data_IF_570616723049
#
_entry.id   IF_570616723049
#
_cell.length_a   1.000
_cell.length_b   1.000
_cell.length_c   1.000
_cell.angle_alpha   90.00
_cell.angle_beta   90.00
_cell.angle_gamma   90.00
#
_symmetry.space_group_name_H-M   'P 1'
#
loop_
_entity.id
_entity.type
_entity.pdbx_description
1 polymer ?
#
# COMPACT_ATOMS: atom_id res chain seq x y z
N UNK A 1 -17.82 31.43 -8.07
CA UNK A 1 -18.53 30.80 -8.86
C UNK A 1 -18.66 29.53 -8.06
N UNK A 2 -19.70 28.95 -7.40
CA UNK A 2 -19.59 28.12 -6.87
C UNK A 2 -20.79 26.99 -7.86
N UNK A 3 -20.23 25.83 -8.23
CA UNK A 3 -20.63 24.99 -9.47
C UNK A 3 -21.39 24.30 -8.72
N UNK A 4 -22.82 24.31 -8.88
CA UNK A 4 -23.93 23.56 -7.99
C UNK A 4 -24.00 22.03 -7.98
N UNK A 5 -24.13 21.72 -7.00
CA UNK A 5 -24.13 20.06 -6.77
C UNK A 5 -25.04 19.15 -7.02
N UNK A 6 -25.81 20.01 -8.25
CA UNK A 6 -27.01 19.15 -8.35
C UNK A 6 -26.05 18.90 -10.44
N UNK A 7 -25.51 19.65 -10.84
CA UNK A 7 -24.71 19.17 -11.91
C UNK A 7 -23.90 18.21 -11.82
N UNK A 8 -23.77 17.68 -10.81
CA UNK A 8 -22.86 16.63 -10.56
C UNK A 8 -23.22 15.00 -10.52
N UNK A 9 -24.63 15.28 -9.90
CA UNK A 9 -25.82 14.11 -9.82
C UNK A 9 -26.25 14.04 -11.53
N UNK A 10 -25.92 14.82 -12.59
CA UNK A 10 -26.56 14.70 -14.07
C UNK A 10 -25.45 13.81 -14.91
N UNK A 11 -24.05 14.10 -14.10
CA UNK A 11 -22.65 13.52 -15.07
C UNK A 11 -22.43 11.99 -14.99
N UNK A 12 -23.17 11.60 -13.32
CA UNK A 12 -22.20 10.33 -13.27
C UNK A 12 -24.10 9.68 -12.54
N UNK A 13 -24.25 8.81 -12.69
CA UNK A 13 -25.31 7.89 -12.74
C UNK A 13 -24.52 7.03 -10.91
N UNK A 14 -26.00 7.73 -10.60
CA UNK A 14 -25.78 6.67 -8.99
C UNK A 14 -24.67 5.65 -8.69
N UNK A 15 -25.10 4.86 -9.54
CA UNK A 15 -24.69 2.98 -10.20
C UNK A 15 -23.25 3.34 -10.05
N UNK A 16 -22.73 4.59 -10.77
CA UNK A 16 -21.03 4.81 -11.33
C UNK A 16 -20.15 4.47 -10.38
N UNK A 17 -20.64 5.63 -9.01
CA UNK A 17 -19.88 5.95 -7.79
C UNK A 17 -20.16 4.39 -6.52
N UNK A 18 -21.44 3.84 -6.68
CA UNK A 18 -21.66 2.62 -5.65
C UNK A 18 -21.06 1.90 -6.05
N UNK A 19 -20.44 1.28 -6.83
CA UNK A 19 -19.68 -0.15 -7.88
C UNK A 19 -18.74 0.01 -7.96
N UNK A 20 -17.72 1.15 -7.55
CA UNK A 20 -16.27 0.91 -7.27
C UNK A 20 -15.45 0.30 -5.86
N UNK A 21 -15.22 -1.05 -6.72
CA UNK A 21 -14.69 -2.19 -5.97
C UNK A 21 -13.47 -1.51 -5.49
N UNK A 22 -13.12 -1.46 -3.82
CA UNK A 22 -12.03 -0.73 -3.35
C UNK A 22 -10.37 -1.35 -3.22
N UNK A 23 -9.89 -0.95 -3.80
CA UNK A 23 -8.19 -1.23 -4.11
C UNK A 23 -7.10 -1.37 -2.70
N UNK A 24 -6.61 -2.00 -2.14
CA UNK A 24 -5.57 -1.70 -1.36
C UNK A 24 -4.55 -2.08 -1.84
N UNK A 25 -3.69 -1.48 -1.67
CA UNK A 25 -1.63 -1.57 -2.18
C UNK A 25 -1.22 -1.78 -0.36
N UNK A 26 -0.91 -2.99 -0.06
CA UNK A 26 0.00 -2.97 0.95
C UNK A 26 1.74 -3.34 0.86
N UNK A 27 2.40 -1.86 1.30
CA UNK A 27 3.48 -2.03 0.84
C UNK A 27 4.54 -2.08 1.97
N UNK A 28 5.49 -3.15 2.30
CA UNK A 28 6.26 -3.42 3.35
C UNK A 28 7.17 -2.42 3.09
N UNK A 29 8.31 -1.46 3.78
CA UNK A 29 9.17 -0.88 3.53
C UNK A 29 10.29 -1.44 2.94
N UNK A 30 11.23 -1.03 2.29
CA UNK A 30 12.11 -1.94 1.43
C UNK A 30 13.53 -1.92 2.61
N UNK A 31 14.48 -2.49 2.21
CA UNK A 31 15.70 -3.00 3.05
C UNK A 31 16.03 -1.91 3.81
N UNK A 32 16.23 -1.52 5.29
CA UNK A 32 16.74 -1.22 5.84
C UNK A 32 17.94 -1.42 6.60
N UNK A 33 18.90 -0.01 6.46
CA UNK A 33 20.70 -0.56 7.33
C UNK A 33 20.68 -0.85 8.83
N UNK A 34 21.43 -1.27 8.71
CA UNK A 34 21.85 -1.69 10.64
C UNK A 34 23.26 -1.83 10.61
N UNK A 35 23.79 -1.05 10.08
CA UNK A 35 25.39 -0.39 9.97
C UNK A 35 25.73 0.62 10.87
N UNK A 36 25.07 1.11 11.55
CA UNK A 36 24.82 1.88 12.69
C UNK A 36 23.67 1.46 14.16
N UNK A 37 24.20 0.88 14.84
CA UNK A 37 23.98 0.46 15.92
C UNK A 37 22.95 1.03 16.83
N UNK A 38 23.69 2.97 16.85
CA UNK A 38 23.43 3.42 17.87
C UNK A 38 22.26 4.65 17.54
N UNK A 39 21.63 4.08 16.23
CA UNK A 39 20.62 4.68 16.08
C UNK A 39 19.35 4.10 16.42
N UNK A 40 18.23 5.27 16.55
CA UNK A 40 16.44 4.93 17.08
C UNK A 40 16.31 3.87 15.60
N UNK A 41 15.72 2.43 15.89
CA UNK A 41 15.07 2.00 14.95
C UNK A 41 14.02 2.97 13.64
N UNK A 42 13.49 4.02 14.70
CA UNK A 42 12.81 4.89 13.60
C UNK A 42 13.62 5.87 13.17
N UNK A 43 14.50 5.82 13.18
CA UNK A 43 14.94 6.68 12.28
C UNK A 43 16.39 5.77 11.67
N UNK A 44 16.47 4.57 11.15
CA UNK A 44 17.23 3.96 10.47
C UNK A 44 16.79 4.02 8.91
N UNK A 45 17.68 4.26 7.77
CA UNK A 45 17.40 4.66 6.50
C UNK A 45 17.57 3.16 5.93
N UNK A 46 16.93 3.69 4.49
CA UNK A 46 17.37 2.26 3.55
C UNK A 46 18.72 2.02 3.38
N UNK A 47 19.37 0.63 3.02
CA UNK A 47 20.89 0.77 2.30
C UNK A 47 20.37 0.52 1.15
N UNK A 48 21.93 0.66 0.22
CA UNK A 48 21.82 0.55 -1.01
C UNK A 48 20.62 -0.32 -1.69
N UNK A 49 20.26 -1.67 -1.45
CA UNK A 49 19.68 -2.94 -1.81
C UNK A 49 18.21 -2.53 -1.57
N UNK A 50 17.96 -1.69 -0.44
CA UNK A 50 16.47 -1.48 -0.28
C UNK A 50 16.41 0.19 -1.38
N UNK A 51 17.06 0.75 -1.41
CA UNK A 51 16.98 2.12 -2.74
C UNK A 51 16.54 1.50 -3.47
N UNK A 52 17.33 0.20 -4.44
CA UNK A 52 17.30 0.01 -5.47
C UNK A 52 16.01 -1.08 -6.10
N UNK A 53 15.77 -1.45 -4.60
CA UNK A 53 14.46 -2.17 -4.52
C UNK A 53 12.98 -0.92 -4.37
N UNK A 54 13.67 0.20 -3.67
CA UNK A 54 12.25 0.88 -3.71
C UNK A 54 12.30 1.73 -5.09
N UNK A 55 13.57 2.00 -5.49
CA UNK A 55 13.04 2.63 -7.24
C UNK A 55 12.39 1.95 -7.61
N UNK A 56 12.84 0.40 -8.16
CA UNK A 56 11.80 -0.93 -8.95
C UNK A 56 10.92 -1.06 -8.53
N UNK A 57 10.41 -1.31 -7.78
CA UNK A 57 8.83 -1.22 -6.86
C UNK A 57 8.15 0.18 -7.17
N UNK A 58 8.67 1.38 -7.18
CA UNK A 58 7.90 2.68 -8.16
C UNK A 58 7.62 2.66 -9.40
N UNK A 59 8.44 2.21 -10.22
CA UNK A 59 8.12 1.87 -11.10
C UNK A 59 7.12 1.06 -11.48
N UNK A 60 7.12 -0.29 -10.87
CA UNK A 60 6.14 -1.13 -11.40
C UNK A 60 4.90 -0.87 -10.66
N UNK A 61 4.46 -0.03 -9.63
CA UNK A 61 3.39 0.99 -9.33
C UNK A 61 2.63 1.71 -9.79
N UNK A 62 3.67 2.86 -10.26
CA UNK A 62 3.54 3.95 -11.30
C UNK A 62 2.79 3.05 -12.64
N UNK A 63 3.19 1.71 -12.99
CA UNK A 63 3.19 1.63 -14.55
C UNK A 63 1.85 0.72 -15.04
N UNK A 64 1.68 -0.18 -13.28
CA UNK A 64 1.20 -1.29 -13.25
C UNK A 64 -0.16 -1.56 -12.78
N UNK A 65 -0.01 -0.85 -11.45
CA UNK A 65 -1.05 -0.56 -10.20
C UNK A 65 -2.28 0.34 -10.67
N UNK A 66 -3.57 0.43 -10.12
CA UNK A 66 -3.91 1.53 -9.96
C UNK A 66 -3.47 2.65 -9.24
N UNK A 67 -3.46 3.90 -9.90
CA UNK A 67 -3.19 5.60 -9.13
C UNK A 67 -3.78 5.39 -7.60
N UNK A 68 -2.94 5.54 -6.60
CA UNK A 68 -3.98 5.82 -5.50
C UNK A 68 -4.49 7.25 -5.26
N UNK A 69 -5.65 7.01 -4.77
CA UNK A 69 -6.29 7.94 -4.37
C UNK A 69 -6.10 8.47 -2.63
N UNK A 70 -5.38 8.01 -2.30
CA UNK A 70 -4.53 8.21 -0.82
C UNK A 70 -3.26 7.64 -0.50
N UNK A 71 -2.22 7.92 0.19
CA UNK A 71 -1.32 7.38 0.52
C UNK A 71 -0.52 7.63 1.95
N UNK A 72 -1.05 6.32 2.92
CA UNK A 72 -0.78 6.39 3.73
C UNK A 72 0.82 5.81 4.65
N UNK A 73 1.09 6.18 5.33
CA UNK A 73 2.54 5.95 5.48
C UNK A 73 3.37 6.49 6.56
N UNK A 74 3.68 5.51 7.16
CA UNK A 74 4.40 5.56 8.47
C UNK A 74 5.64 6.87 8.52
N UNK A 75 5.71 7.08 9.72
CA UNK A 75 6.34 8.34 9.65
C UNK A 75 8.39 7.78 9.78
N UNK A 76 8.57 6.59 9.90
CA UNK A 76 10.02 5.80 9.92
C UNK A 76 10.68 6.73 8.86
N UNK A 77 12.13 6.82 8.81
CA UNK A 77 12.76 6.86 7.78
C UNK A 77 12.60 6.21 6.73
N UNK A 78 12.72 5.11 6.80
CA UNK A 78 12.67 3.76 5.84
C UNK A 78 11.25 3.46 5.35
N UNK A 79 10.48 3.70 5.68
CA UNK A 79 8.90 3.85 4.52
C UNK A 79 8.87 5.45 4.22
N UNK A 80 9.31 6.29 4.63
CA UNK A 80 9.57 7.64 3.99
C UNK A 80 10.54 7.50 2.58
N UNK A 81 11.43 6.84 2.91
CA UNK A 81 12.57 6.58 1.54
C UNK A 81 12.18 5.73 0.52
N UNK A 82 11.27 4.97 1.11
CA UNK A 82 10.44 3.81 0.12
C UNK A 82 9.77 4.36 -0.45
N UNK A 83 9.08 5.65 -0.28
CA UNK A 83 8.06 6.21 -0.86
C UNK A 83 8.06 6.84 -1.83
N UNK A 84 9.52 7.70 -1.48
CA UNK A 84 9.61 8.99 -1.81
C UNK A 84 10.04 8.69 -3.56
N UNK A 85 10.41 7.60 -3.92
CA UNK A 85 10.58 7.38 -5.51
C UNK A 85 9.60 7.46 -6.37
N UNK A 86 8.17 6.32 -5.80
CA UNK A 86 7.07 6.64 -6.06
C UNK A 86 6.40 8.21 -6.39
N UNK A 87 6.49 8.82 -5.30
CA UNK A 87 5.96 10.51 -5.23
C UNK A 87 6.60 11.05 -6.74
N UNK A 88 7.84 10.72 -7.02
CA UNK A 88 8.35 11.44 -8.31
C UNK A 88 7.46 11.43 -9.48
N UNK A 89 7.19 9.36 -9.06
CA UNK A 89 6.64 8.95 -10.48
C UNK A 89 5.21 9.42 -10.55
N UNK A 90 4.45 9.73 -9.75
CA UNK A 90 3.28 9.88 -9.71
C UNK A 90 2.73 11.51 -10.20
N UNK A 91 2.00 11.15 -11.34
CA UNK A 91 1.57 12.60 -12.04
C UNK A 91 1.05 13.48 -11.48
N UNK A 92 1.02 14.81 -11.82
CA UNK A 92 0.40 16.19 -10.61
C UNK A 92 -1.14 16.05 -11.15
N UNK A 93 -1.81 16.44 -10.02
CA UNK A 93 -1.73 17.02 -8.72
C UNK A 93 -1.57 15.33 -8.12
N UNK A 94 -0.25 15.48 -6.92
CA UNK A 94 0.43 14.27 -6.41
C UNK A 94 -0.95 13.70 -5.12
N UNK A 95 -1.20 12.48 -4.99
CA UNK A 95 -2.06 12.14 -4.59
C UNK A 95 -2.15 13.06 -2.80
N UNK A 96 -2.90 12.82 -2.09
CA UNK A 96 -3.08 13.23 -0.75
C UNK A 96 -2.21 12.25 0.27
N UNK A 97 -1.41 12.78 0.70
CA UNK A 97 -0.32 12.06 1.69
C UNK A 97 -0.48 11.63 3.23
N UNK A 98 -0.68 11.12 4.05
CA UNK A 98 -1.00 11.09 5.20
C UNK A 98 0.32 10.75 5.99
N UNK A 99 1.29 11.29 6.45
CA UNK A 99 2.46 10.41 7.44
C UNK A 99 1.90 10.23 8.48
N UNK A 100 2.04 8.81 8.95
CA UNK A 100 1.48 8.93 10.35
C UNK A 100 2.76 8.36 11.43
N UNK A 101 2.26 8.43 12.26
CA UNK A 101 3.47 7.95 13.52
C UNK A 101 2.51 6.49 14.46
N UNK A 102 1.33 6.40 13.93
CA UNK A 102 0.13 5.44 14.45
C UNK A 102 0.41 4.65 13.77
N UNK A 103 1.09 4.29 12.29
CA UNK A 103 1.06 3.19 11.40
C UNK A 103 3.11 2.64 11.91
N UNK A 104 3.52 2.84 12.51
CA UNK A 104 5.06 2.59 13.18
C UNK A 104 4.77 1.42 13.98
N UNK A 105 5.20 0.26 13.26
CA UNK A 105 5.32 -1.03 13.67
C UNK A 105 3.68 -1.45 14.51
N UNK A 106 2.83 -1.01 13.60
CA UNK A 106 1.18 -1.07 13.95
C UNK A 106 0.83 -2.40 13.69
N UNK A 107 0.25 -3.07 15.20
CA UNK A 107 -0.42 -4.23 14.58
C UNK A 107 -1.55 -4.01 13.78
N UNK A 108 -2.03 -5.35 13.21
CA UNK A 108 -2.96 -5.47 11.86
C UNK A 108 -4.48 -5.48 12.39
N UNK A 109 -5.01 -5.19 13.41
CA UNK A 109 -5.96 -4.51 13.88
C UNK A 109 -5.81 -3.00 13.95
N UNK A 110 -5.07 -2.12 14.03
CA UNK A 110 -4.74 -1.00 14.34
C UNK A 110 -4.60 -0.30 12.57
N UNK A 111 -3.86 -1.40 11.70
CA UNK A 111 -3.46 -1.05 10.35
C UNK A 111 -5.30 -1.04 9.87
N UNK A 112 -6.27 -2.62 10.11
CA UNK A 112 -7.71 -2.70 9.76
C UNK A 112 -7.76 -1.30 10.16
N UNK A 113 -8.09 -0.86 11.42
CA UNK A 113 -9.18 -0.11 11.78
C UNK A 113 -8.70 1.79 10.66
N UNK A 114 -7.37 1.71 10.77
CA UNK A 114 -7.03 3.19 10.01
C UNK A 114 -7.29 2.72 8.36
N UNK A 115 -7.72 1.96 7.92
CA UNK A 115 -8.00 1.33 6.67
C UNK A 115 -9.57 1.80 6.61
N UNK A 116 -10.57 1.25 7.70
CA UNK A 116 -11.89 1.56 7.26
C UNK A 116 -12.54 3.03 8.00
N UNK A 117 -11.05 3.48 8.65
CA UNK A 117 -11.08 5.36 8.80
C UNK A 117 -11.06 5.72 7.50
N UNK A 118 -11.08 5.14 6.33
CA UNK A 118 -10.43 5.39 5.16
C UNK A 118 -12.01 6.44 4.74
N UNK A 119 -11.71 7.78 3.63
CA UNK A 119 -13.33 8.43 3.35
C UNK A 119 -13.47 7.43 2.36
N UNK A 120 -15.06 7.34 1.31
CA UNK A 120 -15.28 6.53 0.86
C UNK A 120 -14.98 7.11 -0.69
N UNK A 121 -14.26 7.92 -0.49
CA UNK A 121 -14.22 9.31 -1.80
C UNK A 121 -12.94 8.17 -2.97
N UNK A 122 -12.01 7.93 -2.04
CA UNK A 122 -10.65 7.43 -2.21
C UNK A 122 -11.17 5.42 -2.53
N UNK A 123 -11.02 5.54 -3.59
CA UNK A 123 -11.35 4.06 -4.33
C UNK A 123 -9.93 2.55 -3.87
N UNK A 124 -8.88 3.47 -4.13
CA UNK A 124 -7.12 3.19 -3.85
C UNK A 124 -6.77 3.64 -2.89
N UNK A 125 -6.19 2.78 -1.90
CA UNK A 125 -5.27 2.91 -1.04
C UNK A 125 -4.05 2.49 -1.03
N UNK A 126 -2.60 3.90 -0.86
CA UNK A 126 -1.42 2.83 -0.48
C UNK A 126 -1.22 2.68 0.81
N UNK A 127 -0.75 1.51 1.74
CA UNK A 127 -0.42 2.03 2.69
C UNK A 127 0.82 0.90 3.22
N UNK A 128 1.82 2.16 3.68
CA UNK A 128 3.42 1.83 3.24
C UNK A 128 3.60 1.94 4.78
N UNK A 129 3.97 0.63 5.60
CA UNK A 129 4.25 -0.13 6.88
C UNK A 129 5.43 -1.16 7.23
N UNK A 130 4.87 -1.96 7.80
CA UNK A 130 6.52 -2.86 8.92
C UNK A 130 5.51 -4.03 9.05
N UNK A 131 6.36 -4.58 9.11
CA UNK A 131 5.75 -6.25 9.65
C UNK A 131 5.99 -6.12 10.83
N UNK A 132 5.20 -6.84 12.16
CA UNK A 132 4.58 -8.20 11.33
C UNK A 132 3.10 -7.52 10.75
N UNK A 133 2.84 -6.26 11.51
CA UNK A 133 0.89 -6.16 10.75
C UNK A 133 1.06 -6.11 9.22
N UNK A 134 1.77 -5.44 8.63
CA UNK A 134 1.45 -5.42 6.75
C UNK A 134 1.59 -7.10 6.47
N UNK A 135 2.19 -8.09 7.07
CA UNK A 135 1.68 -9.45 6.50
C UNK A 135 0.76 -9.96 7.17
N UNK A 136 0.27 -9.62 8.49
CA UNK A 136 -0.58 -10.35 8.72
C UNK A 136 -2.00 -9.76 8.93
N UNK A 137 -2.29 -8.43 8.14
CA UNK A 137 -3.08 -7.91 8.06
C UNK A 137 -3.84 -8.40 6.00
N UNK A 138 -2.51 -8.16 5.28
CA UNK A 138 -2.68 -9.13 4.05
C UNK A 138 -2.99 -10.47 4.28
N UNK A 139 -2.59 -11.52 5.45
CA UNK A 139 -3.22 -12.58 5.36
C UNK A 139 -4.54 -12.45 5.86
N UNK A 140 -4.98 -11.67 6.32
CA UNK A 140 -6.29 -12.00 7.40
C UNK A 140 -7.45 -11.46 6.33
N UNK A 141 -7.01 -10.35 5.45
CA UNK A 141 -7.89 -9.67 4.62
C UNK A 141 -8.31 -10.78 3.02
N UNK A 142 -6.83 -11.74 3.02
CA UNK A 142 -6.98 -12.31 1.61
C UNK A 142 -7.79 -13.81 1.98
N UNK A 143 -9.20 -13.77 1.83
CA UNK A 143 -9.56 -14.71 1.36
C UNK A 143 -10.01 -15.69 -0.19
N UNK A 144 -9.99 -15.02 -1.05
CA UNK A 144 -9.71 -15.61 -2.31
C UNK A 144 -8.20 -15.04 -3.03
N UNK A 145 -8.06 -15.54 -3.70
CA UNK A 145 -7.31 -15.13 -5.09
C UNK A 145 -6.56 -16.67 -5.62
N UNK A 146 -5.52 -16.60 -6.52
CA UNK A 146 -4.64 -17.63 -7.06
C UNK A 146 -3.88 -17.94 -5.88
N UNK A 147 -3.71 -19.67 -6.15
CA UNK A 147 -3.06 -20.70 -5.31
C UNK A 147 -2.13 -20.19 -5.21
N UNK A 148 -0.66 -20.36 -5.52
CA UNK A 148 0.69 -19.83 -5.76
C UNK A 148 0.54 -18.32 -5.43
N UNK A 149 -0.13 -17.26 -5.47
CA UNK A 149 -0.18 -15.82 -4.32
C UNK A 149 -0.51 -16.82 -3.36
N UNK A 150 -1.53 -17.25 -2.42
CA UNK A 150 -1.69 -17.57 -1.40
C UNK A 150 -0.69 -17.78 -0.98
N UNK A 151 0.00 -19.02 -1.43
CA UNK A 151 0.70 -19.95 -0.83
C UNK A 151 2.46 -19.13 -0.82
N UNK A 152 2.81 -18.08 -1.54
CA UNK A 152 3.76 -17.08 -1.20
C UNK A 152 3.63 -16.04 -0.20
N UNK A 153 2.54 -15.65 0.02
CA UNK A 153 1.86 -14.82 0.87
C UNK A 153 1.88 -15.24 2.39
N UNK A 154 1.87 -16.50 2.23
CA UNK A 154 1.57 -17.49 4.11
C UNK A 154 3.20 -17.65 4.38
N UNK A 155 3.99 -18.01 3.18
CA UNK A 155 5.21 -18.17 3.58
C UNK A 155 6.13 -16.93 4.09
N UNK A 156 6.06 -16.11 3.37
CA UNK A 156 7.10 -14.90 3.83
C UNK A 156 6.76 -13.29 3.42
N UNK A 157 6.63 -12.56 3.89
CA UNK A 157 6.43 -10.99 2.87
C UNK A 157 8.01 -9.76 3.08
N UNK A 158 8.58 -10.38 2.00
CA UNK A 158 10.10 -9.59 2.34
C UNK A 158 9.83 -8.29 2.31
N UNK A 159 10.98 -7.60 2.65
CA UNK A 159 10.92 -5.99 2.67
C UNK A 159 10.85 -5.76 0.84
N UNK A 160 10.81 -4.52 0.82
CA UNK A 160 9.63 -3.99 -0.23
C UNK A 160 8.66 -5.01 -0.77
N UNK A 161 7.98 -5.57 -0.74
CA UNK A 161 7.31 -6.54 -0.79
C UNK A 161 6.10 -5.61 -1.19
N UNK A 162 5.32 -5.61 -2.07
CA UNK A 162 3.81 -4.92 -2.37
C UNK A 162 3.07 -6.19 -2.44
N UNK A 163 1.61 -6.34 -1.58
CA UNK A 163 -0.05 -7.11 -2.27
C UNK A 163 -0.72 -6.56 -2.45
N UNK A 164 -1.43 -6.47 -3.69
CA UNK A 164 -2.64 -5.92 -4.17
C UNK A 164 -3.65 -6.80 -3.91
N UNK A 165 -4.39 -6.06 -3.09
CA UNK A 165 -5.96 -7.08 -2.73
C UNK A 165 -7.14 -6.28 -3.20
N UNK A 166 -8.01 -6.69 -3.70
CA UNK A 166 -9.51 -6.06 -3.91
C UNK A 166 -10.57 -7.09 -2.90
N UNK A 167 -11.35 -5.65 -2.67
CA UNK A 167 -12.25 -6.07 -1.92
C UNK A 167 -13.95 -5.54 -2.31
N UNK A 168 -15.11 -6.35 -2.63
CA UNK A 168 -16.43 -6.23 -2.78
C UNK A 168 -16.93 -5.05 -1.48
N UNK A 169 -16.25 -4.81 -0.85
CA UNK A 169 -16.89 -3.72 0.47
C UNK A 169 -17.16 -2.49 -0.27
N UNK A 170 -18.73 -1.67 -0.26
CA UNK A 170 -18.79 -0.30 -0.63
C UNK A 170 -18.29 0.77 -0.10
N UNK A 171 -18.00 0.55 1.58
CA UNK A 171 -17.30 1.60 2.53
C UNK A 171 -16.13 0.74 2.73
N UNK A 172 -15.30 1.40 3.42
CA UNK A 172 -14.14 1.41 4.00
C UNK A 172 -14.13 0.97 5.13
N UNK A 173 -15.13 1.24 6.12
CA UNK A 173 -15.88 0.70 7.17
C UNK A 173 -16.59 -0.95 7.30
N UNK A 174 -16.52 -1.33 6.07
CA UNK A 174 -17.22 -2.82 6.00
C UNK A 174 -16.22 -3.94 5.53
N UNK A 175 -14.87 -3.00 5.72
CA UNK A 175 -13.48 -4.05 5.30
C UNK A 175 -13.51 -5.52 6.36
N UNK A 176 -13.65 -6.49 6.06
CA UNK A 176 -12.93 -7.67 7.24
C UNK A 176 -12.13 -8.40 6.62
N UNK A 177 -11.80 -9.33 7.20
CA UNK A 177 -11.14 -10.59 7.47
C UNK A 177 -11.56 -11.66 6.03
N UNK A 178 -11.23 -11.86 5.42
CA UNK A 178 -11.23 -12.95 4.36
C UNK A 178 -12.22 -12.34 3.43
N UNK A 179 -12.27 -11.02 2.96
CA UNK A 179 -13.22 -10.61 2.49
C UNK A 179 -12.55 -10.14 0.77
N UNK A 180 -11.09 -10.04 0.83
CA UNK A 180 -10.67 -9.63 -0.07
C UNK A 180 -9.98 -10.21 -1.26
N UNK A 181 -9.88 -10.08 -2.61
CA UNK A 181 -9.29 -11.05 -2.95
C UNK A 181 -7.57 -10.81 -3.58
N UNK A 182 -6.82 -11.77 -3.34
CA UNK A 182 -5.31 -11.24 -3.38
C UNK A 182 -5.07 -11.13 -4.75
N UNK A 183 -4.59 -10.02 -5.25
CA UNK A 183 -4.31 -9.78 -6.94
C UNK A 183 -2.83 -9.79 -7.77
N UNK A 184 -2.94 -9.43 -6.57
CA UNK A 184 -0.79 -9.78 -6.88
C UNK A 184 -0.29 -9.92 -5.27
N UNK A 185 1.29 -10.38 -5.64
CA UNK A 185 2.08 -10.57 -4.80
C UNK A 185 3.34 -10.17 -5.60
N UNK A 186 4.24 -8.86 -5.11
CA UNK A 186 5.00 -9.13 -5.99
C UNK A 186 6.16 -8.51 -5.40
N UNK A 187 7.70 -9.21 -5.39
CA UNK A 187 8.26 -8.84 -4.28
C UNK A 187 9.43 -8.29 -5.54
N UNK A 188 10.53 -7.37 -4.90
CA UNK A 188 11.84 -6.78 -5.66
C UNK A 188 12.44 -7.55 -6.58
N UNK A 189 13.00 -8.76 -6.02
CA UNK A 189 13.49 -9.93 -7.06
C UNK A 189 12.97 -10.18 -8.15
N UNK A 190 11.57 -9.98 -8.49
CA UNK A 190 10.59 -10.28 -9.35
C UNK A 190 10.89 -9.10 -10.06
N UNK A 191 11.14 -7.95 -9.73
CA UNK A 191 11.34 -6.70 -10.46
C UNK A 191 12.63 -6.25 -11.25
N UNK A 192 13.68 -7.17 -10.00
CA UNK A 192 14.96 -6.47 -10.70
C UNK A 192 15.77 -7.96 -10.99
N UNK A 193 16.08 -8.34 -12.22
CA UNK A 193 16.49 -9.83 -12.95
C UNK A 193 17.15 -9.59 -12.38
N UNK A 194 17.97 -11.16 -12.03
CA UNK A 194 18.89 -11.64 -11.36
C UNK A 194 20.30 -11.48 -11.80
N UNK A 195 20.59 -10.04 -12.13
CA UNK A 195 21.67 -9.00 -12.52
C UNK A 195 22.33 -8.78 -11.60
N UNK A 196 22.18 -9.13 -10.71
CA UNK A 196 23.16 -8.41 -9.77
C UNK A 196 23.38 -9.51 -8.35
N UNK A 197 24.94 -10.25 -8.41
CA UNK A 197 25.26 -10.93 -7.69
C UNK A 197 26.11 -10.17 -7.26
#
# INVERSE_FOLDING_TARGET
MTVSWQLTKQLFPKDFLENRVKTILLLRHAKSDWANPGLDDHERPLNRRGERSAEAMADHIAQHCPRPDLILCSTAIRTRQTLAPLVRRLASPAPPLALEKGLYLASEDALLDRLQAVPDTAGTVLLIGHNDGIWQLAEALAGDGPSELLGALREKYPTGTLAILRTPARHWRDLAAGTAQLKAFVRPRDLVGDSAQ
#
